data_IF_452604252883
#
_entry.id   IF_452604252883
#
_cell.length_a   1.000
_cell.length_b   1.000
_cell.length_c   1.000
_cell.angle_alpha   90.00
_cell.angle_beta   90.00
_cell.angle_gamma   90.00
#
_symmetry.space_group_name_H-M   'P 1'
#
loop_
_entity.id
_entity.type
_entity.pdbx_description
1 polymer ?
#
# COMPACT_ATOMS: atom_id res chain seq x y z
N UNK A 1 5.52 -3.80 7.72
CA UNK A 1 4.63 -2.66 8.04
C UNK A 1 2.70 -2.93 7.81
N UNK A 2 2.42 -3.48 7.03
CA UNK A 2 0.53 -3.35 6.90
C UNK A 2 -0.12 -4.41 7.82
N UNK A 3 0.55 -5.61 8.03
CA UNK A 3 -0.23 -6.47 8.85
C UNK A 3 0.37 -5.99 10.73
N UNK A 4 1.51 -5.02 10.42
CA UNK A 4 1.36 -4.23 11.72
C UNK A 4 -0.15 -3.01 12.26
N UNK A 5 -0.04 -2.67 10.97
CA UNK A 5 -1.54 -1.54 10.84
C UNK A 5 -2.93 -2.22 11.24
N UNK A 6 -2.50 -3.07 10.45
CA UNK A 6 -4.32 -4.33 10.24
C UNK A 6 -4.27 -4.82 12.01
N UNK A 7 -3.19 -5.02 12.53
CA UNK A 7 -3.42 -5.63 14.14
C UNK A 7 -4.15 -4.32 15.23
N UNK A 8 -3.62 -3.22 14.90
CA UNK A 8 -4.35 -1.87 15.58
C UNK A 8 -5.85 -1.84 15.46
N UNK A 9 -6.92 -1.29 16.46
CA UNK A 9 -7.76 -1.29 16.24
C UNK A 9 -8.12 0.07 16.19
N UNK A 10 -7.23 0.75 15.95
CA UNK A 10 -6.88 2.48 14.92
C UNK A 10 -7.74 1.76 13.57
N UNK A 11 -7.03 1.02 12.69
CA UNK A 11 -7.28 0.33 11.35
C UNK A 11 -8.28 -0.80 11.28
N UNK A 12 -9.12 -0.77 12.02
CA UNK A 12 -10.02 -1.79 11.92
C UNK A 12 -10.94 -1.28 10.74
N UNK A 13 -11.45 -0.36 10.93
CA UNK A 13 -11.85 0.70 9.77
C UNK A 13 -11.73 -0.28 8.34
N UNK A 14 -10.53 0.88 7.77
CA UNK A 14 -10.48 0.57 6.46
C UNK A 14 -10.00 -1.29 6.51
N UNK A 15 -9.91 -1.77 7.00
CA UNK A 15 -9.52 -3.03 7.06
C UNK A 15 -10.74 -4.14 6.82
N UNK A 16 -11.69 -3.47 7.72
CA UNK A 16 -13.40 -3.70 7.30
C UNK A 16 -14.10 -3.73 6.06
N UNK A 17 -13.44 -2.37 5.35
CA UNK A 17 -14.05 -1.57 4.50
C UNK A 17 -13.72 -2.51 3.02
N UNK A 18 -12.08 -3.60 3.04
CA UNK A 18 -12.21 -3.92 2.44
C UNK A 18 -12.53 -5.66 2.25
N UNK A 19 -12.93 -6.04 3.40
CA UNK A 19 -13.29 -7.66 3.88
C UNK A 19 -12.36 -7.95 4.42
N UNK A 20 -11.39 -7.43 4.97
CA UNK A 20 -10.39 -8.65 5.96
C UNK A 20 -10.59 -8.49 7.50
N UNK A 21 -11.66 -7.68 7.88
CA UNK A 21 -11.86 -7.99 9.68
C UNK A 21 -11.44 -8.89 10.25
N UNK A 22 -11.66 -10.22 9.57
CA UNK A 22 -11.83 -11.23 10.75
C UNK A 22 -9.83 -11.51 10.90
N UNK A 23 -8.84 -10.94 10.13
CA UNK A 23 -7.59 -11.10 10.26
C UNK A 23 -7.02 -10.26 11.48
N UNK A 24 -7.59 -9.17 11.88
CA UNK A 24 -7.17 -8.48 12.83
C UNK A 24 -6.66 -8.76 14.30
N UNK A 25 -7.97 -10.07 14.74
CA UNK A 25 -7.37 -10.33 16.26
C UNK A 25 -6.31 -11.30 16.06
N UNK A 26 -6.04 -11.94 14.89
CA UNK A 26 -4.98 -12.91 14.82
C UNK A 26 -3.50 -11.99 14.80
N UNK A 27 -3.75 -11.00 13.76
CA UNK A 27 -2.79 -10.31 13.60
C UNK A 27 -2.45 -9.33 14.79
N UNK A 28 -3.32 -8.87 15.94
CA UNK A 28 -3.37 -8.24 17.06
C UNK A 28 -2.41 -9.05 17.83
N UNK A 29 -2.76 -10.61 18.34
CA UNK A 29 -2.23 -11.31 18.97
C UNK A 29 -0.63 -11.58 18.47
N UNK A 30 -0.68 -11.89 17.39
CA UNK A 30 0.75 -12.04 16.41
C UNK A 30 1.83 -10.83 16.79
N UNK A 31 1.10 -9.20 16.84
CA UNK A 31 2.10 -8.26 17.04
C UNK A 31 2.32 -8.44 18.26
N UNK A 32 1.99 -8.46 19.69
CA UNK A 32 1.89 -8.20 21.04
C UNK A 32 2.94 -9.98 21.39
N UNK A 33 2.73 -10.76 20.98
CA UNK A 33 3.87 -11.81 20.81
C UNK A 33 5.69 -11.52 20.06
N UNK A 34 5.48 -10.34 19.62
CA UNK A 34 6.54 -9.86 18.79
C UNK A 34 6.94 -11.31 17.48
N UNK A 35 5.67 -11.64 16.70
CA UNK A 35 5.98 -12.96 16.24
C UNK A 35 5.71 -12.30 14.41
N UNK A 36 6.79 -11.08 14.09
CA UNK A 36 6.75 -10.52 13.12
C UNK A 36 7.01 -11.41 11.49
N UNK A 37 7.53 -13.17 11.73
CA UNK A 37 7.34 -13.50 10.62
C UNK A 37 6.19 -14.39 10.39
N UNK A 38 5.64 -14.97 11.01
CA UNK A 38 3.88 -15.15 11.01
C UNK A 38 2.86 -14.45 11.13
N UNK A 39 3.24 -13.33 11.32
CA UNK A 39 2.64 -12.08 11.07
C UNK A 39 2.09 -12.16 9.76
N UNK A 40 3.43 -12.00 9.26
CA UNK A 40 4.18 -11.69 7.80
C UNK A 40 3.21 -12.55 6.61
N UNK A 41 3.34 -14.35 7.34
CA UNK A 41 2.39 -15.16 6.47
C UNK A 41 0.86 -15.10 6.23
N UNK A 42 0.62 -14.05 6.77
CA UNK A 42 -1.03 -13.72 7.10
C UNK A 42 -1.14 -12.72 6.04
N UNK A 43 -0.27 -11.87 5.60
CA UNK A 43 -0.29 -10.77 4.43
C UNK A 43 -0.23 -11.73 2.90
N UNK A 44 -1.59 -11.94 2.45
CA UNK A 44 -1.17 -12.34 1.27
C UNK A 44 -1.19 -10.72 0.21
N UNK A 45 -0.77 -11.58 -0.97
CA UNK A 45 -1.18 -10.73 -2.40
C UNK A 45 -2.57 -9.83 -2.55
N UNK A 46 -3.59 -10.19 -2.14
CA UNK A 46 -4.61 -9.55 -2.21
C UNK A 46 -4.85 -8.40 -0.78
N UNK A 47 -4.78 -8.93 0.19
CA UNK A 47 -4.23 -7.51 0.96
C UNK A 47 -3.81 -6.80 0.76
N UNK A 48 -2.36 -7.19 0.21
CA UNK A 48 -1.04 -5.95 -0.32
C UNK A 48 -2.43 -5.11 -1.56
N UNK A 49 -2.32 -5.55 -2.09
CA UNK A 49 -3.02 -5.34 -3.55
C UNK A 49 -4.31 -3.99 -3.40
N UNK A 50 -4.69 -4.62 -1.40
CA UNK A 50 -5.84 -3.74 -1.51
C UNK A 50 -5.43 -2.47 -0.95
N UNK A 51 -4.32 -2.94 -0.66
CA UNK A 51 -3.52 -1.56 0.68
C UNK A 51 -2.36 -0.33 0.01
N UNK A 52 -1.98 -1.38 -0.80
CA UNK A 52 -0.72 -0.55 -1.76
C UNK A 52 -1.00 -0.58 -3.23
N UNK A 53 -0.33 0.07 -3.83
CA UNK A 53 0.26 0.41 -5.48
C UNK A 53 1.44 -0.51 -5.52
N UNK A 54 1.62 -1.37 -6.12
CA UNK A 54 2.98 -2.20 -6.29
C UNK A 54 2.85 -2.37 -7.85
N UNK A 55 4.66 -2.69 -8.15
CA UNK A 55 4.82 -3.02 -9.77
C UNK A 55 6.07 -2.59 -9.89
N UNK A 56 6.65 -2.61 -11.10
CA UNK A 56 8.00 -2.17 -11.51
C UNK A 56 7.80 -0.80 -11.60
N UNK A 57 8.53 -0.07 -11.21
CA UNK A 57 8.90 1.55 -11.12
C UNK A 57 8.39 2.53 -12.70
N UNK A 58 8.43 1.83 -13.77
CA UNK A 58 8.34 2.04 -15.19
C UNK A 58 6.59 1.93 -15.26
N UNK A 59 5.80 1.46 -14.50
CA UNK A 59 4.28 0.67 -14.40
C UNK A 59 3.47 1.55 -13.61
N UNK A 60 4.24 2.32 -12.57
CA UNK A 60 3.81 2.79 -10.97
C UNK A 60 2.78 4.16 -11.17
N UNK A 61 3.67 4.83 -12.29
CA UNK A 61 2.60 6.23 -12.94
C UNK A 61 1.55 5.98 -13.36
N UNK A 62 1.59 4.78 -14.59
CA UNK A 62 -0.01 4.48 -14.79
C UNK A 62 -0.89 3.69 -13.58
N UNK A 63 -0.49 2.71 -12.72
CA UNK A 63 -0.96 2.31 -11.98
C UNK A 63 -1.75 3.13 -10.62
N UNK A 64 -0.88 4.38 -10.48
CA UNK A 64 -1.55 5.81 -9.32
C UNK A 64 -2.56 5.83 -9.98
N UNK A 65 -2.67 6.49 -11.35
CA UNK A 65 -3.37 7.21 -12.02
C UNK A 65 -5.11 6.26 -12.17
N UNK A 66 -5.24 5.19 -12.81
CA UNK A 66 -5.89 4.55 -12.75
C UNK A 66 -6.62 4.35 -11.44
N UNK A 67 -5.64 4.40 -10.34
CA UNK A 67 -6.21 3.77 -8.92
C UNK A 67 -7.23 5.01 -8.33
N UNK A 68 -6.34 6.08 -8.45
CA UNK A 68 -6.57 7.57 -7.75
C UNK A 68 -7.13 8.69 -8.68
N UNK A 69 -6.45 8.81 -10.16
CA UNK A 69 -6.93 9.93 -11.19
C UNK A 69 -7.80 10.36 -11.07
N UNK A 70 -9.22 9.78 -10.87
CA UNK A 70 -10.97 10.37 -10.23
C UNK A 70 -11.35 10.68 -9.32
N UNK A 71 -10.50 10.72 -7.72
CA UNK A 71 -10.48 11.20 -6.47
C UNK A 71 -9.45 11.64 -6.34
N UNK A 72 -8.32 12.28 -6.38
CA UNK A 72 -7.28 12.89 -5.64
C UNK A 72 -7.21 13.79 -6.67
N UNK A 73 -6.26 14.96 -6.34
CA UNK A 73 -5.40 15.92 -7.15
C UNK A 73 -4.12 15.92 -6.60
N UNK A 74 -3.93 15.19 -5.66
CA UNK A 74 -2.34 15.27 -4.86
C UNK A 74 -2.15 14.16 -4.05
N UNK A 75 -0.88 13.43 -4.49
CA UNK A 75 -0.29 12.34 -3.88
C UNK A 75 0.70 12.57 -3.02
N UNK A 76 0.80 11.87 -1.65
CA UNK A 76 1.90 11.46 -0.73
C UNK A 76 2.21 10.26 -0.57
N UNK A 77 3.24 9.79 -1.54
CA UNK A 77 3.89 8.53 -1.67
C UNK A 77 4.64 7.95 -0.59
N UNK A 78 4.32 7.23 0.38
CA UNK A 78 4.97 6.54 1.39
C UNK A 78 5.81 5.05 1.27
N UNK A 79 7.19 5.41 0.86
CA UNK A 79 8.12 3.89 0.75
C UNK A 79 8.53 3.69 2.01
N UNK A 80 8.27 2.52 2.62
CA UNK A 80 9.07 2.09 3.61
C UNK A 80 10.14 1.58 3.53
N UNK A 81 11.01 1.93 2.53
CA UNK A 81 12.87 1.69 1.99
C UNK A 81 13.02 2.76 1.10
N UNK A 82 15.00 2.58 1.63
CA UNK A 82 15.37 3.83 0.74
C UNK A 82 15.57 3.16 -0.73
N UNK A 83 14.95 4.42 -1.87
CA UNK A 83 15.21 4.02 -3.33
C UNK A 83 15.64 5.05 -3.76
N UNK A 84 16.50 4.74 -4.80
CA UNK A 84 17.37 6.19 -5.33
C UNK A 84 16.56 7.41 -5.79
N UNK A 85 17.23 8.30 -5.95
CA UNK A 85 16.39 9.61 -6.76
C UNK A 85 16.13 9.32 -8.26
N UNK A 86 16.77 8.82 -8.65
CA UNK A 86 16.63 8.12 -10.13
C UNK A 86 14.84 7.70 -10.35
N UNK A 87 15.19 6.68 -9.93
CA UNK A 87 13.56 5.99 -9.41
C UNK A 87 12.33 6.95 -9.45
N UNK A 88 12.26 7.34 -8.18
CA UNK A 88 11.59 8.57 -8.29
C UNK A 88 11.37 9.74 -8.97
N UNK A 89 12.47 10.62 -9.75
CA UNK A 89 12.29 11.22 -11.20
C UNK A 89 11.70 10.76 -12.05
N UNK A 90 12.06 9.50 -12.70
CA UNK A 90 11.60 8.50 -13.80
C UNK A 90 9.78 8.42 -13.18
N UNK A 91 9.59 8.10 -11.58
CA UNK A 91 8.38 7.87 -12.02
C UNK A 91 7.36 9.08 -11.77
N UNK A 92 8.01 10.50 -11.73
CA UNK A 92 7.20 11.86 -11.36
C UNK A 92 7.27 12.29 -12.48
N UNK A 93 8.13 12.40 -13.34
CA UNK A 93 8.04 12.51 -14.94
C UNK A 93 6.60 11.87 -15.44
N UNK A 94 6.84 10.49 -15.26
CA UNK A 94 5.87 9.62 -16.19
C UNK A 94 4.32 9.92 -15.59
N UNK A 95 4.32 10.43 -14.30
CA UNK A 95 2.56 10.58 -13.39
C UNK A 95 2.80 12.42 -14.20
N UNK A 96 3.45 13.42 -14.47
CA UNK A 96 2.94 14.23 -15.11
C UNK A 96 2.25 14.43 -16.49
N UNK A 97 3.67 13.10 -17.04
CA UNK A 97 3.37 13.07 -18.55
C UNK A 97 2.09 12.62 -19.19
N UNK A 98 1.43 11.52 -18.35
CA UNK A 98 0.02 10.92 -18.19
C UNK A 98 -1.06 11.82 -17.98
N UNK A 99 -1.20 12.45 -16.82
CA UNK A 99 -2.01 13.29 -16.40
C UNK A 99 -2.20 14.57 -17.43
N UNK A 100 -1.39 14.82 -18.36
CA UNK A 100 -1.54 16.10 -19.22
C UNK A 100 -2.01 15.34 -20.42
N UNK A 101 -2.24 13.87 -20.89
CA UNK A 101 -2.37 13.10 -21.95
C UNK A 101 -3.58 12.74 -21.70
N UNK A 102 -4.59 12.86 -20.67
CA UNK A 102 -5.83 12.47 -20.23
C UNK A 102 -6.64 14.22 -20.55
#
# INVERSE_FOLDING_TARGET
LLGFYASTPAYLPPVAAMGFEELQPELNRLSKAGDWETMGERIDDDFIAAFATSGHPGDIAAALLARYGDCADRLAIYAPYAAPDGMWRDIIADLKRLQHAQ
#
